data_IF_382197691237
#
_entry.id   IF_382197691237
#
_cell.length_a   1.000
_cell.length_b   1.000
_cell.length_c   1.000
_cell.angle_alpha   90.00
_cell.angle_beta   90.00
_cell.angle_gamma   90.00
#
_symmetry.space_group_name_H-M   'P 1'
#
loop_
_entity.id
_entity.type
_entity.pdbx_description
1 polymer ?
#
# COMPACT_ATOMS: atom_id res chain seq x y z
N UNK A 1 -0.20 -44.43 -4.57
CA UNK A 1 -0.45 -43.41 -5.32
C UNK A 1 -1.00 -42.62 -4.02
N UNK A 2 -0.26 -41.35 -3.69
CA UNK A 2 -0.69 -40.50 -2.99
C UNK A 2 -1.31 -39.55 -3.43
N UNK A 3 -2.65 -39.88 -2.77
CA UNK A 3 -4.11 -39.07 -3.07
C UNK A 3 -3.34 -37.00 -2.93
N UNK A 4 -2.90 -36.42 -4.36
CA UNK A 4 -2.91 -35.34 -3.94
C UNK A 4 -4.02 -34.50 -2.92
N UNK A 5 -3.66 -34.09 -2.17
CA UNK A 5 -4.67 -33.56 -0.94
C UNK A 5 -4.93 -32.01 -1.96
N UNK A 6 -5.64 -32.16 -2.77
CA UNK A 6 -6.32 -30.37 -3.63
C UNK A 6 -7.37 -29.72 -2.45
N UNK A 7 -7.32 -28.55 -2.29
CA UNK A 7 -7.67 -27.51 -1.03
C UNK A 7 -8.22 -26.67 -2.08
N UNK A 8 -9.61 -26.70 -1.93
CA UNK A 8 -10.58 -25.23 -2.47
C UNK A 8 -10.07 -23.93 -1.79
N UNK A 9 -10.42 -22.93 -2.38
CA UNK A 9 -10.90 -21.90 -2.06
C UNK A 9 -11.51 -20.72 -2.84
N UNK A 10 -12.04 -19.30 -1.98
CA UNK A 10 -12.39 -18.34 -2.58
C UNK A 10 -11.59 -17.44 -2.30
N UNK A 11 -11.23 -16.12 -2.86
CA UNK A 11 -10.28 -15.20 -2.82
C UNK A 11 -10.76 -13.87 -3.48
N UNK A 12 -10.44 -12.88 -2.31
CA UNK A 12 -10.89 -11.58 -2.40
C UNK A 12 -9.33 -10.68 -2.84
N UNK A 13 -9.42 -9.90 -4.20
CA UNK A 13 -8.20 -9.76 -3.82
C UNK A 13 -8.15 -8.40 -4.85
N UNK A 14 -7.33 -7.49 -5.01
CA UNK A 14 -6.72 -6.30 -5.70
C UNK A 14 -5.28 -6.22 -5.71
N UNK A 15 -5.05 -5.43 -6.78
CA UNK A 15 -3.92 -4.53 -7.02
C UNK A 15 -2.82 -5.76 -7.11
N UNK A 16 -1.15 -4.97 -7.39
CA UNK A 16 -0.40 -6.33 -7.46
C UNK A 16 -0.34 -7.50 -6.24
N UNK A 17 -0.52 -7.16 -5.39
CA UNK A 17 -0.21 -8.17 -4.17
C UNK A 17 -1.30 -9.32 -4.85
N UNK A 18 -2.45 -9.19 -5.03
CA UNK A 18 -3.43 -10.04 -5.39
C UNK A 18 -3.33 -10.32 -6.38
N UNK A 19 -2.70 -10.01 -7.48
CA UNK A 19 -2.40 -10.85 -8.86
C UNK A 19 -1.03 -11.61 -8.59
N UNK A 20 -0.26 -11.47 -7.71
CA UNK A 20 1.17 -12.59 -7.40
C UNK A 20 0.61 -13.20 -6.22
N UNK A 21 0.10 -13.20 -5.16
CA UNK A 21 -0.49 -13.89 -4.78
C UNK A 21 -1.77 -15.41 -5.27
N UNK A 22 -2.48 -14.40 -6.25
CA UNK A 22 -3.29 -15.12 -6.97
C UNK A 22 -2.39 -16.45 -7.47
N UNK A 23 -1.18 -15.90 -8.74
CA UNK A 23 -0.42 -17.01 -9.03
C UNK A 23 0.33 -18.49 -8.29
N UNK A 24 0.61 -17.47 -6.84
CA UNK A 24 0.86 -18.74 -5.98
C UNK A 24 -0.16 -19.23 -5.54
N UNK A 25 -1.32 -19.63 -5.08
CA UNK A 25 -1.95 -20.12 -4.60
C UNK A 25 -2.39 -21.28 -6.10
N UNK A 26 -2.17 -20.63 -7.53
CA UNK A 26 -2.12 -21.84 -8.94
C UNK A 26 -0.93 -22.77 -8.76
N UNK A 27 -0.22 -21.99 -8.41
CA UNK A 27 1.56 -22.83 -8.38
C UNK A 27 1.73 -23.77 -7.70
N UNK A 28 0.51 -23.74 -6.47
CA UNK A 28 0.65 -24.75 -5.32
C UNK A 28 -0.32 -25.80 -5.45
N UNK A 29 -1.12 -25.36 -6.32
CA UNK A 29 -1.93 -26.66 -6.14
C UNK A 29 -3.67 -26.31 -5.40
N UNK A 30 -3.72 -25.49 -5.11
CA UNK A 30 -5.13 -24.63 -4.52
C UNK A 30 -6.07 -24.54 -6.04
N UNK A 31 -7.00 -25.03 -5.45
CA UNK A 31 -7.99 -24.79 -6.55
C UNK A 31 -8.88 -23.59 -6.22
N UNK A 32 -8.48 -22.65 -7.03
CA UNK A 32 -9.44 -21.24 -6.26
C UNK A 32 -10.59 -21.62 -7.38
N UNK A 33 -11.53 -21.43 -6.91
CA UNK A 33 -13.69 -21.66 -7.26
C UNK A 33 -14.03 -20.26 -7.73
N UNK A 34 -13.36 -19.36 -6.68
CA UNK A 34 -13.84 -17.97 -7.21
C UNK A 34 -12.88 -16.81 -6.76
N UNK A 35 -12.90 -15.68 -7.85
CA UNK A 35 -11.95 -14.28 -7.07
C UNK A 35 -12.75 -13.49 -7.20
N UNK A 36 -12.67 -12.82 -5.83
CA UNK A 36 -14.09 -11.60 -5.99
C UNK A 36 -12.92 -10.58 -6.06
N UNK A 37 -13.36 -9.71 -6.62
CA UNK A 37 -12.27 -8.63 -6.91
C UNK A 37 -13.13 -7.46 -7.08
N UNK A 38 -12.49 -5.76 -7.30
CA UNK A 38 -13.04 -4.77 -7.61
C UNK A 38 -13.10 -4.01 -9.54
N UNK A 39 -14.35 -3.89 -9.48
CA UNK A 39 -13.87 -2.86 -10.84
C UNK A 39 -12.78 -1.69 -10.60
N UNK A 40 -12.23 -1.24 -11.72
CA UNK A 40 -11.15 -0.28 -11.37
C UNK A 40 -12.08 0.70 -11.55
N UNK A 41 -11.72 2.31 -10.69
CA UNK A 41 -12.12 3.03 -10.87
C UNK A 41 -11.71 4.15 -11.75
N UNK A 42 -12.21 5.01 -12.67
CA UNK A 42 -11.78 5.58 -13.50
C UNK A 42 -10.98 6.81 -13.07
N UNK A 43 -11.82 7.15 -12.05
CA UNK A 43 -11.08 8.44 -11.14
C UNK A 43 -9.58 8.18 -10.71
N UNK A 44 -9.12 7.17 -10.65
CA UNK A 44 -7.91 6.77 -10.28
C UNK A 44 -7.14 6.84 -10.79
N UNK A 45 -5.63 7.02 -10.35
CA UNK A 45 -4.59 6.48 -11.28
C UNK A 45 -4.44 5.29 -11.13
N UNK A 46 -4.37 4.31 -11.95
CA UNK A 46 -4.07 2.68 -11.97
C UNK A 46 -2.91 2.41 -12.61
N UNK A 47 -2.05 2.16 -11.78
CA UNK A 47 -0.49 1.90 -11.85
C UNK A 47 -0.36 0.69 -11.21
N UNK A 48 -1.20 -0.50 -11.17
CA UNK A 48 -1.05 -1.69 -10.71
C UNK A 48 -1.45 -2.92 -11.87
N UNK A 49 -1.31 -4.28 -11.67
CA UNK A 49 -1.82 -5.00 -11.99
C UNK A 49 -3.45 -5.17 -12.19
N UNK A 50 -3.81 -6.23 -13.02
CA UNK A 50 -5.12 -6.01 -12.84
C UNK A 50 -5.54 -7.96 -12.20
N UNK A 51 -5.80 -8.17 -11.49
CA UNK A 51 -6.31 -9.37 -10.49
C UNK A 51 -7.81 -9.89 -11.85
N UNK A 52 -8.40 -9.28 -12.09
CA UNK A 52 -9.52 -9.53 -13.45
C UNK A 52 -8.83 -10.33 -14.26
N UNK A 53 -7.78 -9.80 -14.82
CA UNK A 53 -7.35 -10.15 -16.07
C UNK A 53 -6.46 -11.14 -15.74
N UNK A 54 -5.89 -11.14 -14.71
CA UNK A 54 -4.98 -12.59 -14.03
C UNK A 54 -5.55 -13.58 -13.74
N UNK A 55 -7.45 -13.41 -13.12
CA UNK A 55 -8.12 -14.62 -13.42
C UNK A 55 -8.91 -15.28 -14.29
N UNK A 56 -8.77 -14.45 -15.25
CA UNK A 56 -9.21 -14.87 -17.09
C UNK A 56 -7.54 -15.22 -17.44
N UNK A 57 -6.98 -15.16 -17.39
CA UNK A 57 -5.34 -16.25 -17.84
C UNK A 57 -5.68 -17.22 -17.42
N UNK A 58 -5.95 -17.70 -16.00
CA UNK A 58 -6.03 -18.82 -15.03
C UNK A 58 -7.02 -19.51 -15.56
N UNK A 59 -8.42 -19.02 -16.01
CA UNK A 59 -9.57 -19.73 -16.44
C UNK A 59 -10.63 -20.14 -15.19
N UNK A 60 -9.99 -19.01 -13.99
CA UNK A 60 -10.72 -18.77 -13.21
C UNK A 60 -11.74 -17.94 -12.79
N UNK A 61 -13.23 -18.41 -12.22
CA UNK A 61 -14.82 -17.69 -12.16
C UNK A 61 -14.00 -16.41 -11.48
N UNK A 62 -14.80 -14.65 -11.54
CA UNK A 62 -14.52 -14.13 -11.43
C UNK A 62 -15.98 -13.21 -10.81
N UNK A 63 -15.92 -12.46 -9.82
CA UNK A 63 -17.30 -11.72 -10.01
C UNK A 63 -16.63 -9.90 -8.74
N UNK A 64 -17.49 -8.88 -9.73
CA UNK A 64 -17.14 -7.71 -9.05
C UNK A 64 -18.19 -6.54 -8.10
N UNK A 65 -18.67 -7.69 -6.92
CA UNK A 65 -19.78 -6.91 -6.35
C UNK A 65 -19.78 -5.80 -5.72
N UNK A 66 -20.28 -4.85 -5.55
CA UNK A 66 -19.85 -3.47 -5.03
C UNK A 66 -20.57 -3.26 -3.88
N UNK A 67 -21.01 -4.67 -2.87
CA UNK A 67 -20.76 -4.94 -1.57
C UNK A 67 -20.86 -6.39 -1.34
N UNK A 68 -19.52 -6.74 -0.58
CA UNK A 68 -19.33 -8.04 0.11
C UNK A 68 -20.17 -8.43 1.07
N UNK A 69 -21.12 -7.48 1.38
CA UNK A 69 -22.55 -8.24 2.29
C UNK A 69 -23.63 -8.84 1.82
N UNK A 70 -23.58 -8.71 0.07
CA UNK A 70 -24.40 -9.23 -0.38
C UNK A 70 -24.69 -10.94 -0.33
N UNK A 71 -26.53 -11.13 0.14
CA UNK A 71 -26.94 -12.68 0.37
C UNK A 71 -26.72 -13.55 -0.77
N UNK A 72 -26.43 -13.17 -2.02
CA UNK A 72 -26.26 -14.10 -3.47
C UNK A 72 -24.56 -14.38 -3.12
N UNK A 73 -23.93 -13.20 -2.71
CA UNK A 73 -22.26 -13.47 -2.11
C UNK A 73 -22.39 -15.11 -1.38
N UNK A 74 -22.86 -14.85 -0.63
CA UNK A 74 -22.71 -15.60 0.77
C UNK A 74 -23.65 -16.79 0.83
N UNK A 75 -24.73 -17.06 -0.33
CA UNK A 75 -25.01 -18.34 -1.05
C UNK A 75 -24.01 -18.84 -2.13
N UNK A 76 -23.89 -18.37 -3.00
CA UNK A 76 -22.26 -18.56 -3.92
C UNK A 76 -21.16 -19.32 -3.13
N UNK A 77 -20.49 -18.33 -1.94
CA UNK A 77 -19.65 -19.09 -1.50
C UNK A 77 -19.98 -20.79 -0.34
N UNK A 78 -20.94 -20.37 0.32
CA UNK A 78 -21.73 -21.19 1.18
C UNK A 78 -22.07 -22.83 -0.15
N UNK A 79 -22.00 -22.89 -0.94
CA UNK A 79 -22.66 -23.82 -1.86
C UNK A 79 -21.04 -24.19 -2.50
N UNK A 80 -19.53 -23.31 -2.54
CA UNK A 80 -18.47 -23.51 -2.87
C UNK A 80 -17.75 -24.71 -1.93
N UNK A 81 -18.27 -24.22 -0.43
CA UNK A 81 -17.97 -24.77 0.73
C UNK A 81 -16.49 -25.14 1.25
N UNK A 82 -15.76 -23.77 0.92
CA UNK A 82 -13.75 -23.65 0.30
C UNK A 82 -13.44 -23.95 1.95
N UNK A 83 -12.18 -24.48 1.59
CA UNK A 83 -10.75 -25.23 2.51
C UNK A 83 -10.26 -24.01 3.65
N UNK A 84 -10.47 -23.07 2.56
CA UNK A 84 -9.52 -21.35 2.65
C UNK A 84 -10.54 -20.19 2.00
N UNK A 85 -10.33 -19.01 2.89
CA UNK A 85 -11.06 -18.00 2.48
C UNK A 85 -9.60 -16.86 2.56
N UNK A 86 -9.14 -16.51 1.47
CA UNK A 86 -7.55 -15.51 1.54
C UNK A 86 -8.41 -14.59 0.94
N UNK A 87 -7.55 -13.13 1.45
CA UNK A 87 -7.90 -11.67 1.32
C UNK A 87 -6.85 -11.11 0.89
N UNK A 88 -6.27 -10.55 -0.50
CA UNK A 88 -5.18 -9.79 -0.64
C UNK A 88 -4.92 -8.45 -1.30
N UNK A 89 -4.83 -7.39 -0.64
CA UNK A 89 -5.64 -6.42 -0.56
C UNK A 89 -6.88 -5.27 -1.00
N UNK A 90 -7.97 -7.11 -0.85
CA UNK A 90 -9.34 -6.51 -0.90
C UNK A 90 -9.46 -5.17 -0.12
N UNK A 91 -10.02 -4.31 -0.64
CA UNK A 91 -10.59 -2.95 -0.69
C UNK A 91 -11.71 -3.05 0.86
N UNK A 92 -12.50 -3.73 0.75
CA UNK A 92 -13.96 -3.84 1.73
C UNK A 92 -13.58 -5.07 2.75
N UNK A 93 -14.17 -4.56 4.04
CA UNK A 93 -14.09 -5.71 4.56
C UNK A 93 -15.35 -6.77 4.74
N UNK A 94 -14.40 -7.63 5.05
CA UNK A 94 -15.12 -9.37 4.72
C UNK A 94 -16.27 -9.84 6.20
N UNK A 95 -17.38 -9.51 6.15
CA UNK A 95 -18.11 -9.72 6.95
C UNK A 95 -17.84 -11.17 7.41
N UNK A 96 -17.46 -11.56 9.33
CA UNK A 96 -17.47 -12.63 9.86
C UNK A 96 -18.19 -14.03 9.05
N UNK A 97 -19.43 -13.86 8.88
CA UNK A 97 -20.48 -14.64 8.28
C UNK A 97 -19.78 -15.27 6.91
N UNK A 98 -19.00 -14.64 6.28
CA UNK A 98 -18.28 -15.28 4.95
C UNK A 98 -17.29 -15.98 5.56
N UNK A 99 -16.73 -15.59 5.99
CA UNK A 99 -15.20 -15.78 6.82
C UNK A 99 -15.84 -16.96 7.47
N UNK A 100 -16.38 -17.25 8.14
CA UNK A 100 -16.98 -18.35 8.86
C UNK A 100 -16.89 -19.63 8.24
N UNK A 101 -17.15 -19.34 6.52
CA UNK A 101 -17.63 -20.57 5.52
C UNK A 101 -16.28 -21.10 5.43
N UNK A 102 -15.30 -20.83 5.73
CA UNK A 102 -13.84 -21.49 5.78
C UNK A 102 -13.80 -22.69 6.86
N UNK A 103 -13.27 -23.93 5.91
CA UNK A 103 -13.25 -24.97 6.94
C UNK A 103 -12.02 -24.95 7.76
N UNK A 104 -10.62 -24.32 7.07
CA UNK A 104 -9.65 -24.08 7.22
C UNK A 104 -9.10 -23.07 8.18
N UNK A 105 -9.77 -21.85 7.69
CA UNK A 105 -9.83 -21.02 7.99
C UNK A 105 -9.77 -19.61 7.20
N UNK A 106 -9.62 -18.74 7.18
CA UNK A 106 -9.72 -17.32 6.72
C UNK A 106 -8.36 -16.45 6.79
N UNK A 107 -7.94 -15.98 5.77
CA UNK A 107 -6.51 -15.56 5.99
C UNK A 107 -5.95 -13.90 5.03
N UNK A 108 -5.40 -13.28 5.53
CA UNK A 108 -5.26 -12.11 4.92
C UNK A 108 -3.57 -11.85 5.02
N UNK A 109 -3.18 -11.04 3.81
CA UNK A 109 -1.96 -10.82 3.66
C UNK A 109 -2.10 -9.29 3.83
N UNK A 110 -1.37 -9.07 4.97
CA UNK A 110 -0.88 -7.27 5.47
C UNK A 110 0.35 -6.83 4.37
N UNK A 111 -0.19 -5.79 4.59
CA UNK A 111 1.74 -4.78 3.81
C UNK A 111 2.16 -4.68 5.09
N UNK A 112 2.80 -5.13 6.77
CA UNK A 112 3.43 -4.67 7.63
C UNK A 112 3.83 -5.97 8.27
N UNK A 113 5.18 -5.73 8.81
CA UNK A 113 5.06 -6.59 10.07
C UNK A 113 4.46 -6.72 11.19
N UNK A 114 3.11 -7.36 11.48
CA UNK A 114 2.27 -7.03 12.50
C UNK A 114 2.69 -7.71 13.67
N UNK A 115 2.42 -7.28 14.70
CA UNK A 115 1.57 -5.73 15.13
C UNK A 115 1.82 -4.78 14.74
N UNK A 116 2.64 -4.38 14.60
CA UNK A 116 2.93 -2.98 13.80
C UNK A 116 2.54 -2.63 12.75
N UNK A 117 1.74 -1.35 12.63
CA UNK A 117 1.31 -0.87 11.47
C UNK A 117 -0.42 -1.77 10.87
N UNK A 118 -0.88 -2.02 12.15
CA UNK A 118 -2.50 -2.58 11.79
C UNK A 118 -3.23 -1.51 10.99
N UNK A 119 -4.62 -2.11 10.02
CA UNK A 119 -5.29 -0.91 9.88
C UNK A 119 -5.05 -0.52 8.01
N UNK A 120 -4.83 0.74 7.78
CA UNK A 120 -5.18 1.42 6.29
C UNK A 120 -3.67 1.55 5.61
N UNK A 121 -3.26 1.43 4.59
CA UNK A 121 -1.98 1.82 3.99
C UNK A 121 -1.21 1.74 4.84
N UNK A 122 -0.57 0.90 5.23
CA UNK A 122 0.34 0.44 6.20
C UNK A 122 1.85 1.02 5.79
N UNK A 123 2.35 0.30 4.56
CA UNK A 123 3.57 0.75 3.96
C UNK A 123 3.61 2.44 4.17
N UNK A 124 2.52 3.07 3.75
CA UNK A 124 2.83 4.77 3.56
C UNK A 124 3.06 5.49 5.28
N UNK A 125 2.69 4.55 6.15
CA UNK A 125 2.71 5.19 7.54
C UNK A 125 4.38 4.94 8.02
N UNK A 126 4.75 3.58 7.57
CA UNK A 126 5.89 3.10 7.95
C UNK A 126 6.87 3.71 7.64
N UNK A 127 7.36 4.57 5.99
CA UNK A 127 7.61 5.53 5.32
C UNK A 127 7.56 6.80 5.73
N UNK A 128 6.34 7.41 6.53
CA UNK A 128 5.97 8.46 6.92
C UNK A 128 6.82 8.74 8.73
N UNK A 129 6.75 7.41 9.32
CA UNK A 129 7.25 7.18 10.71
C UNK A 129 8.71 7.19 10.35
N UNK A 130 9.32 6.95 9.58
CA UNK A 130 10.97 6.61 9.33
C UNK A 130 11.71 5.84 9.60
N UNK A 131 10.32 4.12 9.78
CA UNK A 131 11.09 3.21 9.81
C UNK A 131 12.31 2.51 8.84
N UNK A 132 12.63 1.46 8.92
CA UNK A 132 13.97 1.43 8.53
C UNK A 132 13.74 -0.30 7.85
N UNK A 133 12.59 -0.81 7.93
CA UNK A 133 12.15 -1.90 7.55
C UNK A 133 10.27 -1.80 7.79
N UNK A 134 10.16 -3.12 6.80
CA UNK A 134 8.70 -3.39 6.91
C UNK A 134 8.27 -5.01 6.50
N UNK A 135 7.22 -5.09 5.82
CA UNK A 135 7.17 -6.38 5.51
C UNK A 135 5.68 -6.66 4.79
N UNK A 136 5.65 -8.41 4.88
CA UNK A 136 4.42 -8.96 4.52
C UNK A 136 3.94 -9.20 5.55
N UNK A 137 3.02 -9.77 6.16
CA UNK A 137 2.21 -10.70 7.29
C UNK A 137 1.28 -11.57 6.91
N UNK A 138 1.01 -12.38 6.55
CA UNK A 138 0.24 -13.77 6.22
C UNK A 138 -0.43 -13.87 7.84
N UNK A 139 -2.10 -13.71 7.95
CA UNK A 139 -2.35 -13.38 9.76
C UNK A 139 -3.58 -14.25 9.31
N UNK A 140 -4.72 -14.85 10.49
CA UNK A 140 -5.63 -15.05 10.06
C UNK A 140 -6.61 -14.01 10.71
N UNK A 141 -8.06 -13.92 9.44
CA UNK A 141 -8.94 -12.71 9.90
C UNK A 141 -9.50 -13.60 11.09
N UNK A 142 -9.63 -12.05 12.31
CA UNK A 142 -11.00 -12.73 12.90
C UNK A 142 -11.66 -11.26 13.12
N UNK A 143 -12.58 -10.91 13.79
CA UNK A 143 -13.76 -9.72 14.17
C UNK A 143 -12.72 -8.31 14.28
N UNK A 144 -11.80 -8.65 15.03
CA UNK A 144 -10.95 -7.50 15.06
C UNK A 144 -9.52 -7.23 13.75
N UNK A 145 -10.03 -6.17 12.94
CA UNK A 145 -9.10 -6.22 12.11
C UNK A 145 -7.59 -6.26 12.40
N UNK A 146 -6.95 -7.29 11.57
CA UNK A 146 -5.37 -7.37 12.13
C UNK A 146 -4.82 -7.91 13.19
N UNK A 147 -5.63 -8.96 13.77
CA UNK A 147 -5.26 -9.05 15.28
C UNK A 147 -5.41 -10.80 15.53
N UNK A 148 -5.90 -11.41 14.23
CA UNK A 148 -5.53 -12.82 14.58
C UNK A 148 -3.79 -13.13 14.36
N UNK A 149 -3.78 -14.61 14.63
CA UNK A 149 -2.53 -15.12 14.90
C UNK A 149 -2.07 -15.25 13.58
N UNK A 150 -0.78 -15.22 13.49
CA UNK A 150 0.25 -14.84 12.40
C UNK A 150 0.67 -16.15 11.82
N UNK A 151 0.51 -16.58 10.86
CA UNK A 151 0.93 -17.95 9.69
C UNK A 151 1.84 -17.50 9.84
N UNK A 152 2.94 -16.51 8.91
CA UNK A 152 4.33 -15.62 8.25
C UNK A 152 4.68 -14.94 7.70
N UNK A 153 5.76 -14.31 8.05
CA UNK A 153 6.00 -12.50 7.62
C UNK A 153 7.40 -13.19 7.43
N UNK A 154 7.43 -12.03 6.03
CA UNK A 154 8.88 -11.50 5.48
C UNK A 154 9.29 -10.19 5.74
N UNK A 155 10.36 -9.99 6.28
CA UNK A 155 10.91 -8.50 6.02
C UNK A 155 11.53 -7.87 5.12
N UNK A 156 11.17 -7.07 4.81
CA UNK A 156 11.88 -5.90 3.85
C UNK A 156 12.37 -5.05 3.96
N UNK A 157 13.78 -4.40 4.03
CA UNK A 157 14.46 -3.00 4.12
C UNK A 157 13.49 -1.82 3.65
N UNK A 158 13.36 -0.47 4.79
CA UNK A 158 13.49 0.66 4.09
C UNK A 158 14.46 1.13 3.96
N UNK A 159 15.17 1.75 2.91
CA UNK A 159 16.23 2.71 2.00
C UNK A 159 15.94 3.91 2.65
N UNK A 160 17.16 4.44 2.58
CA UNK A 160 17.01 5.92 2.93
C UNK A 160 15.88 6.94 1.97
N UNK A 161 16.26 6.69 0.78
CA UNK A 161 15.53 7.25 -0.51
C UNK A 161 14.32 6.46 -0.72
N UNK A 162 13.92 5.16 -0.46
CA UNK A 162 12.64 4.61 -0.38
C UNK A 162 11.25 5.71 -1.01
N UNK A 163 10.46 5.89 -1.81
CA UNK A 163 9.36 6.08 -1.49
C UNK A 163 8.53 4.68 -1.42
N UNK A 164 7.18 5.56 -0.75
CA UNK A 164 6.05 4.08 -0.27
C UNK A 164 6.42 3.49 -1.17
N UNK A 165 6.30 4.24 -2.83
CA UNK A 165 5.76 2.66 -3.84
C UNK A 165 6.82 1.84 -4.27
N UNK A 166 7.89 2.23 -4.31
CA UNK A 166 9.21 1.25 -3.68
C UNK A 166 9.47 0.12 -2.73
N UNK A 167 8.90 0.79 -1.68
CA UNK A 167 8.62 0.17 -0.75
C UNK A 167 7.35 -1.31 -0.77
N UNK A 168 5.94 -0.68 -1.69
CA UNK A 168 5.62 -1.58 -1.67
C UNK A 168 5.91 -2.55 -2.64
N UNK A 169 6.60 -2.43 -3.85
CA UNK A 169 6.90 -2.89 -4.73
C UNK A 169 7.86 -4.56 -3.94
N UNK A 170 8.78 -3.97 -3.00
CA UNK A 170 9.56 -5.21 -1.94
C UNK A 170 8.54 -5.87 -1.49
N UNK A 171 7.41 -5.48 -0.90
CA UNK A 171 6.32 -5.93 0.44
C UNK A 171 5.62 -7.07 -0.82
N UNK A 172 5.22 -6.45 -2.04
CA UNK A 172 4.56 -7.14 -3.14
C UNK A 172 5.20 -8.32 -3.17
N UNK A 173 6.57 -8.38 -3.50
CA UNK A 173 7.59 -9.85 -3.55
C UNK A 173 7.68 -10.61 -1.90
N UNK A 174 7.87 -9.84 -0.97
CA UNK A 174 7.59 -10.10 0.19
C UNK A 174 6.55 -11.21 0.41
N UNK A 175 5.02 -10.73 0.30
CA UNK A 175 3.91 -11.02 -0.05
C UNK A 175 3.72 -12.65 -0.83
N UNK A 176 4.63 -12.61 -1.94
CA UNK A 176 4.38 -13.65 -2.41
C UNK A 176 5.30 -14.85 -2.06
N UNK A 177 6.09 -14.32 -1.77
CA UNK A 177 7.21 -15.85 -0.59
C UNK A 177 6.92 -15.85 0.62
N UNK A 178 6.19 -14.92 1.43
CA UNK A 178 5.33 -15.52 2.53
C UNK A 178 4.48 -16.51 2.51
N UNK A 179 3.85 -15.99 1.30
CA UNK A 179 2.61 -17.34 0.90
C UNK A 179 3.08 -18.33 -0.04
N UNK A 180 4.07 -18.52 -0.67
CA UNK A 180 4.77 -19.55 -1.11
C UNK A 180 5.16 -20.72 0.35
N UNK A 181 5.99 -20.33 0.97
CA UNK A 181 6.42 -20.61 2.27
C UNK A 181 5.84 -21.26 3.20
N UNK A 182 4.27 -20.69 3.44
CA UNK A 182 3.71 -21.06 4.08
C UNK A 182 2.18 -22.08 3.92
N UNK A 183 2.08 -21.93 2.46
CA UNK A 183 0.99 -23.12 1.84
C UNK A 183 1.09 -24.26 1.91
N UNK A 184 2.64 -24.69 1.90
CA UNK A 184 2.71 -26.77 2.39
C UNK A 184 1.62 -26.62 3.39
N UNK A 185 2.07 -26.28 4.86
CA UNK A 185 1.68 -26.45 6.35
C UNK A 185 0.13 -26.15 5.69
N UNK A 186 0.04 -25.33 5.56
CA UNK A 186 -1.39 -25.06 5.30
C UNK A 186 -2.37 -25.95 4.72
N UNK A 187 -1.70 -26.53 3.29
CA UNK A 187 -2.82 -27.86 2.72
C UNK A 187 -2.13 -28.99 3.60
N UNK A 188 -1.71 -29.22 4.12
CA UNK A 188 -1.36 -30.32 5.33
C UNK A 188 -2.43 -30.48 6.45
N UNK A 189 -2.84 -29.05 6.75
CA UNK A 189 -3.89 -28.67 7.76
C UNK A 189 -3.24 -28.32 9.18
N UNK A 190 -1.51 -28.15 8.69
CA UNK A 190 -1.08 -27.44 9.91
C UNK A 190 -0.50 -26.77 9.78
N UNK A 191 -1.05 -25.24 10.09
CA UNK A 191 -1.55 -23.77 10.05
C UNK A 191 -0.55 -23.78 11.07
N UNK A 192 0.36 -22.91 10.79
CA UNK A 192 1.51 -22.34 11.94
C UNK A 192 0.21 -20.99 12.40
N UNK A 193 0.50 -20.55 14.04
CA UNK A 193 -0.23 -19.92 14.54
C UNK A 193 0.09 -19.36 15.60
N UNK A 194 1.42 -18.29 15.50
CA UNK A 194 2.19 -17.28 16.17
C UNK A 194 1.20 -16.38 16.90
N UNK A 195 1.88 -15.66 18.06
CA UNK A 195 1.13 -14.66 18.69
C UNK A 195 1.24 -13.23 18.01
N UNK A 196 0.10 -12.67 18.05
CA UNK A 196 -0.15 -11.20 17.16
C UNK A 196 -0.21 -10.15 18.74
N UNK A 197 1.16 -9.66 19.37
CA UNK A 197 0.45 -9.78 20.47
C UNK A 197 0.52 -8.03 20.51
N UNK A 198 -0.73 -7.48 20.51
CA UNK A 198 -1.12 -6.21 20.32
C UNK A 198 -1.16 -4.87 20.93
N UNK A 199 -0.67 -5.47 21.78
CA UNK A 199 -0.17 -4.69 23.13
C UNK A 199 1.54 -4.04 22.43
N UNK A 200 2.34 -4.79 21.72
CA UNK A 200 3.31 -4.37 21.28
C UNK A 200 3.55 -3.70 19.79
N UNK A 201 2.15 -3.36 19.31
CA UNK A 201 2.16 -2.63 18.16
C UNK A 201 0.71 -1.04 17.93
N UNK A 202 0.70 -1.21 16.75
CA UNK A 202 -0.30 0.10 16.62
C UNK A 202 -1.49 0.06 15.14
N UNK A 203 -1.54 0.88 15.43
CA UNK A 203 -3.23 1.03 14.43
C UNK A 203 -3.42 2.03 13.58
N UNK A 204 -3.57 2.44 12.02
CA UNK A 204 -3.85 3.49 11.59
C UNK A 204 -4.71 3.55 10.53
N UNK A 205 -5.76 4.72 10.54
CA UNK A 205 -6.78 5.07 9.37
C UNK A 205 -6.09 5.16 8.49
N UNK A 206 -6.99 5.45 7.50
CA UNK A 206 -6.49 5.63 5.81
C UNK A 206 -6.29 7.14 5.84
N UNK A 207 -5.45 7.65 5.01
CA UNK A 207 -4.88 8.88 4.18
C UNK A 207 -5.72 9.36 3.23
N UNK A 208 -5.97 10.86 3.44
CA UNK A 208 -6.45 11.64 2.42
C UNK A 208 -5.58 12.64 1.87
N UNK A 209 -5.83 12.85 0.52
CA UNK A 209 -4.46 14.00 0.13
C UNK A 209 -4.48 15.57 0.57
N UNK A 210 -5.32 15.56 1.26
CA UNK A 210 -4.89 16.78 2.52
C UNK A 210 -3.75 16.21 3.11
N UNK A 211 -3.80 15.30 3.65
CA UNK A 211 -2.41 15.16 4.69
C UNK A 211 -1.18 14.59 3.92
N UNK A 212 -1.48 15.27 2.64
CA UNK A 212 -0.37 15.53 1.88
C UNK A 212 0.56 16.97 2.02
N UNK A 213 0.01 17.92 2.93
CA UNK A 213 0.70 19.39 3.06
C UNK A 213 1.68 18.88 3.65
N UNK A 214 2.52 19.87 3.03
CA UNK A 214 4.19 20.27 3.98
C UNK A 214 3.81 21.37 4.52
N UNK A 215 4.36 20.98 5.91
CA UNK A 215 5.01 21.85 6.82
C UNK A 215 5.89 22.29 6.76
N UNK A 216 6.49 23.21 6.53
CA UNK A 216 8.21 23.52 6.37
C UNK A 216 8.59 24.04 7.69
N UNK A 217 7.97 24.22 8.79
CA UNK A 217 8.42 24.32 9.75
C UNK A 217 9.09 23.24 10.86
N UNK A 218 8.77 21.84 10.11
CA UNK A 218 9.23 20.83 10.70
C UNK A 218 10.49 20.76 10.31
N UNK A 219 11.46 19.86 11.06
CA UNK A 219 12.70 19.08 10.86
C UNK A 219 12.61 18.58 9.16
N UNK A 220 14.02 18.47 8.61
CA UNK A 220 13.71 18.31 7.18
C UNK A 220 13.64 16.83 6.92
N UNK A 221 14.37 16.05 7.76
CA UNK A 221 13.98 14.49 7.88
C UNK A 221 12.40 14.31 7.99
N UNK A 222 11.45 14.53 8.73
CA UNK A 222 10.02 14.66 8.95
C UNK A 222 9.27 14.97 7.77
N UNK A 223 9.36 16.30 7.10
CA UNK A 223 9.11 16.38 5.98
C UNK A 223 9.98 16.04 4.83
N UNK A 224 11.34 15.37 4.41
CA UNK A 224 11.45 14.41 3.52
C UNK A 224 10.46 13.05 4.00
N UNK A 225 10.66 12.46 4.87
CA UNK A 225 9.66 11.07 4.76
C UNK A 225 7.99 11.39 4.63
N UNK A 226 7.53 12.59 4.82
CA UNK A 226 6.34 13.14 4.25
C UNK A 226 6.34 12.75 2.47
N UNK A 227 6.95 13.92 1.88
CA UNK A 227 7.19 13.44 0.45
C UNK A 227 7.58 12.04 -0.01
N UNK A 228 8.81 11.48 0.69
CA UNK A 228 8.56 9.79 0.05
C UNK A 228 7.20 8.86 0.55
N UNK A 229 6.61 9.19 1.45
CA UNK A 229 5.49 8.29 1.74
C UNK A 229 4.39 8.59 0.98
N UNK A 230 4.22 9.88 0.51
CA UNK A 230 3.10 9.89 -0.13
C UNK A 230 3.34 10.44 -2.11
N UNK A 231 5.39 9.98 -2.47
CA UNK A 231 5.24 10.51 -3.57
C UNK A 231 4.51 9.72 -4.81
N UNK A 232 4.45 10.47 -6.21
CA UNK A 232 3.70 9.60 -7.23
C UNK A 232 3.97 8.02 -6.94
N UNK A 233 3.13 7.47 -7.71
CA UNK A 233 1.92 7.86 -8.09
C UNK A 233 0.95 7.80 -6.63
N UNK A 234 0.86 7.84 -5.98
CA UNK A 234 0.65 8.75 -5.00
C UNK A 234 0.32 9.86 -4.89
N UNK A 235 -0.97 10.71 -4.24
CA UNK A 235 -1.68 12.00 -4.63
C UNK A 235 -0.35 13.35 -4.55
N UNK A 236 0.64 12.89 -4.09
CA UNK A 236 2.17 13.76 -3.51
C UNK A 236 1.84 14.38 -2.41
N UNK A 237 3.13 15.10 -2.04
CA UNK A 237 3.54 16.06 -1.19
C UNK A 237 3.49 17.25 -1.46
N UNK A 238 2.37 18.47 -1.01
CA UNK A 238 2.24 19.63 -1.90
C UNK A 238 2.55 20.70 -0.52
N UNK A 239 2.82 22.11 -0.85
CA UNK A 239 2.69 22.94 -0.73
C UNK A 239 1.56 24.24 -1.46
N UNK A 240 1.97 25.33 -1.23
CA UNK A 240 1.13 26.15 -1.52
C UNK A 240 2.46 27.27 -1.53
N UNK A 241 2.05 28.52 -2.68
CA UNK A 241 2.83 29.35 -2.74
C UNK A 241 2.38 30.41 -3.66
N UNK A 242 1.81 31.55 -2.91
CA UNK A 242 0.83 32.53 -3.89
C UNK A 242 -0.62 32.06 -4.04
N UNK A 243 -1.14 31.71 -4.74
CA UNK A 243 -2.13 31.44 -5.59
C UNK A 243 -2.24 29.59 -6.18
N UNK A 244 -0.63 29.56 -6.12
CA UNK A 244 -0.28 28.41 -7.28
C UNK A 244 -0.31 27.07 -5.97
N UNK A 245 -0.69 25.91 -7.10
CA UNK A 245 -0.22 24.64 -5.76
C UNK A 245 0.95 23.72 -6.39
N UNK A 246 2.05 23.38 -5.04
CA UNK A 246 2.95 22.71 -6.16
C UNK A 246 2.89 21.50 -5.43
N UNK A 247 3.32 20.35 -6.21
CA UNK A 247 3.68 18.88 -5.69
C UNK A 247 4.66 18.52 -5.54
N UNK A 248 5.82 18.45 -4.70
CA UNK A 248 7.23 17.68 -4.57
C UNK A 248 7.22 16.37 -5.25
N UNK A 249 7.68 16.03 -6.44
CA UNK A 249 7.44 14.87 -6.79
C UNK A 249 8.47 13.76 -6.68
N UNK A 250 9.84 14.35 -6.78
CA UNK A 250 10.78 13.99 -6.42
C UNK A 250 12.07 14.52 -5.75
N UNK A 251 12.66 14.80 -4.14
CA UNK A 251 13.54 15.30 -3.77
C UNK A 251 14.59 14.07 -3.22
N UNK A 252 15.41 14.88 -2.48
CA UNK A 252 16.66 14.47 -1.37
C UNK A 252 16.65 15.18 -0.24
N UNK A 253 17.50 14.95 0.87
CA UNK A 253 17.65 15.66 2.18
C UNK A 253 19.26 16.33 1.25
N UNK A 254 19.19 17.25 1.23
CA UNK A 254 20.51 18.38 1.27
C UNK A 254 21.33 17.97 1.86
N UNK A 255 22.45 18.07 1.84
CA UNK A 255 23.97 18.26 2.67
C UNK A 255 23.86 19.62 3.01
N UNK A 256 23.45 20.87 2.30
CA UNK A 256 23.36 22.25 2.45
C UNK A 256 22.44 22.23 3.51
N UNK A 257 22.70 23.25 4.58
CA UNK A 257 21.68 24.19 5.13
C UNK A 257 21.83 25.33 5.20
N UNK A 258 20.34 26.24 5.16
CA UNK A 258 19.73 27.27 5.64
C UNK A 258 19.44 27.98 6.09
N UNK A 259 20.17 28.63 6.96
CA UNK A 259 20.30 29.26 8.56
C UNK A 259 19.75 30.80 8.18
N UNK A 260 20.15 31.33 7.22
CA UNK A 260 19.79 32.92 6.66
C UNK A 260 18.23 32.56 6.05
N UNK A 261 17.75 31.71 5.28
CA UNK A 261 16.41 31.63 4.75
C UNK A 261 15.32 30.91 5.90
N UNK A 262 13.96 31.81 5.48
CA UNK A 262 12.89 31.08 6.31
C UNK A 262 12.65 29.85 5.52
N UNK A 263 11.41 28.90 6.53
CA UNK A 263 11.11 27.68 6.03
C UNK A 263 10.10 28.00 4.72
N UNK A 264 10.37 27.46 3.77
CA UNK A 264 9.35 27.33 2.46
C UNK A 264 10.26 26.99 1.35
N UNK A 265 9.33 27.39 0.07
CA UNK A 265 10.54 27.01 -1.19
C UNK A 265 11.17 28.06 -1.83
N UNK A 266 12.33 27.48 -2.20
CA UNK A 266 13.26 28.80 -2.45
C UNK A 266 14.20 28.17 -3.80
N UNK A 267 15.05 28.89 -4.05
CA UNK A 267 15.55 28.83 -5.47
C UNK A 267 17.09 29.24 -5.56
N UNK A 268 17.95 28.49 -5.05
CA UNK A 268 19.19 29.35 -4.48
C UNK A 268 20.30 28.52 -5.81
N UNK A 269 21.04 29.49 -6.60
CA UNK A 269 22.15 28.85 -7.56
C UNK A 269 21.25 27.69 -8.63
N UNK A 270 20.03 28.20 -9.11
CA UNK A 270 19.52 27.94 -9.91
C UNK A 270 19.02 26.24 -9.90
N UNK A 271 18.52 25.63 -8.27
CA UNK A 271 18.19 24.99 -7.88
C UNK A 271 17.09 25.39 -7.22
N UNK A 272 16.31 24.05 -7.23
CA UNK A 272 14.89 23.93 -6.03
C UNK A 272 15.29 23.29 -4.89
N UNK A 273 14.91 24.13 -3.52
CA UNK A 273 14.86 23.83 -2.44
C UNK A 273 14.35 23.96 -1.41
N UNK A 274 13.25 23.08 -0.63
CA UNK A 274 12.63 23.59 0.48
C UNK A 274 13.29 23.73 1.81
N UNK A 275 13.34 25.08 2.30
CA UNK A 275 14.48 25.01 3.27
C UNK A 275 12.78 25.05 4.95
N UNK A 276 13.72 23.74 5.83
CA UNK A 276 12.81 23.44 6.84
C UNK A 276 13.30 24.40 8.50
N UNK A 277 12.46 23.97 9.35
CA UNK A 277 12.48 24.97 10.54
C UNK A 277 13.61 24.44 11.19
N UNK A 278 14.73 23.20 10.94
CA UNK A 278 15.35 23.27 11.43
C UNK A 278 17.14 23.58 10.99
N UNK A 279 16.40 24.65 9.58
CA UNK A 279 17.73 24.98 8.51
C UNK A 279 18.32 24.15 8.06
N UNK A 280 17.73 22.40 7.82
CA UNK A 280 17.91 21.82 7.01
C UNK A 280 17.02 21.72 5.48
N UNK A 281 17.52 21.12 4.60
CA UNK A 281 17.18 21.25 3.51
C UNK A 281 16.80 19.96 2.61
N UNK A 282 15.62 20.12 1.92
CA UNK A 282 15.03 19.09 0.87
C UNK A 282 15.42 19.88 -0.32
N UNK A 283 16.48 19.29 -0.98
CA UNK A 283 17.11 19.36 -2.57
C UNK A 283 15.72 18.37 -3.70
N UNK A 284 15.28 19.36 -4.58
CA UNK A 284 14.22 19.12 -5.14
C UNK A 284 14.20 19.15 -6.57
N UNK A 285 13.91 17.74 -6.99
CA UNK A 285 14.59 17.51 -8.44
C UNK A 285 13.41 17.25 -9.31
N UNK A 286 12.24 17.54 -8.64
CA UNK A 286 10.89 17.83 -9.62
C UNK A 286 9.86 17.92 -9.11
N UNK A 287 9.59 19.06 -9.67
CA UNK A 287 7.96 19.92 -9.06
C UNK A 287 6.94 19.96 -10.15
N UNK A 288 6.30 19.79 -9.41
CA UNK A 288 4.94 19.83 -10.57
C UNK A 288 3.71 20.86 -10.25
N UNK A 289 3.38 21.53 -10.63
CA UNK A 289 1.97 22.97 -10.49
C UNK A 289 0.95 21.40 -10.72
N UNK A 290 -0.17 22.42 -9.83
CA UNK A 290 -1.48 21.53 -9.73
C UNK A 290 -1.76 22.76 -11.33
N UNK A 291 -2.55 21.80 -12.24
CA UNK A 291 -3.51 22.81 -13.03
C UNK A 291 -4.83 22.20 -13.21
N UNK A 292 -5.72 22.77 -12.82
CA UNK A 292 -7.27 22.36 -12.54
C UNK A 292 -7.92 21.85 -14.37
N UNK A 293 -7.66 22.71 -15.40
CA UNK A 293 -7.36 22.52 -16.07
C UNK A 293 -6.85 21.67 -17.18
N UNK A 294 -5.98 21.14 -16.90
CA UNK A 294 -5.44 20.65 -17.95
C UNK A 294 -5.53 18.98 -18.04
N UNK A 295 -5.46 18.31 -19.08
CA UNK A 295 -5.91 16.98 -19.06
C UNK A 295 -5.08 15.99 -18.08
N UNK A 296 -3.26 16.21 -18.16
CA UNK A 296 -2.81 15.66 -16.93
C UNK A 296 -2.94 16.13 -15.48
N UNK A 297 -3.88 17.37 -15.37
CA UNK A 297 -3.89 18.23 -13.94
C UNK A 297 -2.96 18.48 -13.36
N UNK A 298 -1.59 18.31 -13.93
CA UNK A 298 0.10 19.07 -13.45
C UNK A 298 0.68 19.05 -15.09
N UNK A 299 2.17 20.70 -14.35
CA UNK A 299 2.89 20.46 -15.35
C UNK A 299 4.07 20.64 -14.67
N UNK A 300 4.88 20.08 -14.71
CA UNK A 300 6.69 20.54 -14.52
C UNK A 300 6.87 21.83 -14.65
N UNK A 301 7.56 22.05 -13.38
CA UNK A 301 8.29 23.30 -13.34
C UNK A 301 9.59 24.05 -12.91
N UNK A 302 10.07 24.80 -13.22
CA UNK A 302 11.81 24.51 -13.64
C UNK A 302 12.08 25.65 -12.60
N UNK A 303 13.39 25.55 -12.18
CA UNK A 303 13.57 26.53 -11.14
C UNK A 303 13.47 28.27 -11.39
N UNK A 304 13.67 28.80 -12.76
CA UNK A 304 13.44 30.10 -13.00
C UNK A 304 11.74 30.21 -13.29
N UNK A 305 11.07 29.57 -13.50
CA UNK A 305 9.43 29.37 -13.18
C UNK A 305 9.36 29.92 -11.86
N UNK A 306 9.88 28.77 -10.90
CA UNK A 306 9.68 29.09 -9.50
C UNK A 306 10.12 30.20 -9.05
N UNK A 307 11.43 30.71 -9.46
CA UNK A 307 11.68 32.32 -9.18
C UNK A 307 11.19 33.22 -9.36
N UNK A 308 10.74 33.25 -10.38
CA UNK A 308 9.76 34.22 -10.98
C UNK A 308 8.08 34.33 -10.38
N UNK A 309 7.66 33.28 -10.05
CA UNK A 309 6.32 32.78 -8.88
C UNK A 309 6.82 33.47 -8.00
N UNK A 310 7.81 32.95 -6.88
CA UNK A 310 8.06 33.25 -5.69
C UNK A 310 8.85 34.60 -5.39
N UNK A 311 9.04 35.36 -6.54
CA UNK A 311 9.32 36.85 -6.70
C UNK A 311 7.88 37.83 -6.60
N UNK A 312 6.99 37.26 -7.10
CA UNK A 312 5.14 37.72 -7.31
C UNK A 312 4.37 37.57 -5.52
N UNK A 313 4.78 36.76 -4.97
CA UNK A 313 4.29 36.39 -3.51
C UNK A 313 5.00 36.86 -2.91
#
# INVERSE_FOLDING_TARGET
MSSTIRRRAVVFAYHNVGVRCLRVLAARGIQVELVVTHEDNAAENIWFGSVRATAQELGIPFITPDNANGEDLHARIAAIAPDFIFSFYYRHMIPMRLLSLAKFGAFNMHGSLLPKYRGRVPINWAVLHGETETGATLHEMVEKPDAGYIVDQTIVPILPDDTSHEVFEKATVAAEQTLWRALPAMIAGQIPQHPNVLANGSYFGGRKPEDGRIDWAKPAQQVYNLIRAVAPPYPGAFTDAGSERYIVARARLAHQTFTNLPPGLHVVDNAMFGVCGDGGAIAIHELWRVEPQAASGTSVVTAQQLASQLALS
#
